data_IF_495645462715
#
_entry.id   IF_495645462715
#
_cell.length_a   1.000
_cell.length_b   1.000
_cell.length_c   1.000
_cell.angle_alpha   90.00
_cell.angle_beta   90.00
_cell.angle_gamma   90.00
#
_symmetry.space_group_name_H-M   'P 1'
#
loop_
_entity.id
_entity.type
_entity.pdbx_description
1 polymer ?
#
# COMPACT_ATOMS: atom_id res chain seq x y z
N UNK A 1 2.72 6.36 19.81
CA UNK A 1 2.51 4.97 18.92
C UNK A 1 3.02 4.99 17.92
N UNK A 2 3.90 4.25 17.44
CA UNK A 2 4.74 3.80 16.17
C UNK A 2 3.22 3.50 15.07
N UNK A 3 3.55 3.74 13.57
CA UNK A 3 2.34 3.55 13.43
C UNK A 3 2.54 1.95 12.54
N UNK A 4 1.51 1.35 12.53
CA UNK A 4 1.76 0.13 11.51
C UNK A 4 1.58 0.65 10.44
N UNK A 5 2.40 -0.01 9.12
CA UNK A 5 2.39 0.14 7.61
C UNK A 5 2.06 -0.91 6.88
N UNK A 6 1.61 -0.86 6.47
CA UNK A 6 0.74 -2.18 4.92
C UNK A 6 1.51 -1.81 3.57
N UNK A 7 2.45 -2.02 3.00
CA UNK A 7 2.18 -2.48 1.87
C UNK A 7 1.50 -3.56 1.07
N UNK A 8 0.76 -2.66 0.24
CA UNK A 8 -0.15 -3.44 -0.88
C UNK A 8 0.93 -3.72 -1.96
N UNK A 9 0.42 -4.83 -2.64
CA UNK A 9 1.30 -5.76 -3.76
C UNK A 9 0.74 -6.20 -4.94
N UNK A 10 0.81 -5.86 -6.15
CA UNK A 10 0.17 -6.75 -7.05
C UNK A 10 0.80 -6.48 -8.41
N UNK A 11 0.60 -7.06 -9.58
CA UNK A 11 1.67 -7.33 -10.34
C UNK A 11 1.88 -5.53 -11.12
N UNK A 12 1.04 -4.94 -11.27
CA UNK A 12 1.31 -3.21 -12.08
C UNK A 12 0.94 -2.05 -11.52
N UNK A 13 0.86 -2.34 -10.43
CA UNK A 13 0.24 -1.67 -9.39
C UNK A 13 -1.20 -0.23 -9.96
N UNK A 14 -2.11 -0.57 -10.76
CA UNK A 14 -2.93 -0.16 -11.41
C UNK A 14 -4.51 -0.10 -10.86
N UNK A 15 -4.75 -0.98 -10.26
CA UNK A 15 -5.99 -1.88 -10.01
C UNK A 15 -6.28 -2.05 -8.87
N UNK A 16 -5.69 -3.32 -8.44
CA UNK A 16 -6.19 -4.17 -6.92
C UNK A 16 -5.03 -3.77 -5.75
N UNK A 17 -4.10 -3.06 -6.16
CA UNK A 17 -3.04 -2.76 -5.30
C UNK A 17 -3.25 -1.76 -4.49
N UNK A 18 -3.62 -0.38 -5.97
CA UNK A 18 -4.15 0.89 -5.34
C UNK A 18 -5.37 0.93 -4.74
N UNK A 19 -6.59 0.02 -5.11
CA UNK A 19 -8.05 -0.39 -4.40
C UNK A 19 -7.70 -0.19 -2.97
N UNK A 20 -6.83 -1.54 -2.38
CA UNK A 20 -6.55 -2.08 -1.62
C UNK A 20 -6.20 -0.92 -0.53
N UNK A 21 -5.08 -0.08 -1.32
CA UNK A 21 -4.14 1.05 -0.53
C UNK A 21 -6.05 2.15 -0.06
N UNK A 22 -6.12 2.45 -0.96
CA UNK A 22 -7.49 3.32 -0.31
C UNK A 22 -8.22 2.56 1.00
N UNK A 23 -9.11 2.01 0.39
CA UNK A 23 -10.07 1.15 1.10
C UNK A 23 -9.55 0.79 2.20
N UNK A 24 -7.99 0.62 2.76
CA UNK A 24 -7.29 0.69 4.04
C UNK A 24 -7.61 1.60 5.03
N UNK A 25 -6.96 2.43 3.95
CA UNK A 25 -6.65 4.22 4.30
C UNK A 25 -8.25 4.45 5.13
N UNK A 26 -9.37 4.64 4.43
CA UNK A 26 -10.81 4.39 4.50
C UNK A 26 -10.83 3.98 5.97
N UNK A 27 -10.64 2.83 6.05
CA UNK A 27 -11.10 1.93 7.13
C UNK A 27 -10.28 2.30 8.44
N UNK A 28 -9.21 2.63 8.45
CA UNK A 28 -8.21 3.02 9.05
C UNK A 28 -8.74 4.03 9.79
N UNK A 29 -8.87 5.52 9.25
CA UNK A 29 -9.75 6.92 9.59
C UNK A 29 -10.83 6.70 10.07
N UNK A 30 -11.51 5.82 9.86
CA UNK A 30 -13.35 5.63 10.22
C UNK A 30 -12.82 4.88 11.84
N UNK A 31 -12.09 4.15 11.94
CA UNK A 31 -11.88 3.63 13.09
C UNK A 31 -10.65 4.46 14.00
N UNK A 32 -10.46 5.29 13.77
CA UNK A 32 -9.32 5.89 14.52
C UNK A 32 -7.74 5.49 14.73
N UNK A 33 -7.82 4.73 13.95
CA UNK A 33 -6.15 3.39 13.84
C UNK A 33 -5.34 4.58 13.09
N UNK A 34 -3.94 4.46 13.74
CA UNK A 34 -2.96 4.36 13.45
C UNK A 34 -1.90 3.54 12.41
N UNK A 35 -2.46 3.69 10.86
CA UNK A 35 -2.40 2.83 10.05
C UNK A 35 -1.65 3.83 8.63
N UNK A 36 -0.68 3.49 8.21
CA UNK A 36 -0.14 3.69 7.06
C UNK A 36 -0.08 3.01 5.93
N UNK A 37 -0.95 3.37 4.99
CA UNK A 37 -0.88 2.83 3.51
C UNK A 37 -0.43 3.10 2.16
N UNK A 38 0.52 2.16 1.58
CA UNK A 38 1.10 2.17 0.70
C UNK A 38 0.76 1.05 -0.57
N UNK A 39 1.12 1.98 -1.64
CA UNK A 39 0.83 0.32 -2.78
C UNK A 39 2.64 0.08 -3.72
N UNK A 40 2.54 -0.79 -4.01
CA UNK A 40 3.46 -1.05 -5.13
C UNK A 40 3.32 -2.44 -6.46
N UNK A 41 3.70 -2.39 -6.83
CA UNK A 41 4.27 -3.52 -7.97
C UNK A 41 5.11 -4.20 -8.14
N UNK A 42 5.46 -5.51 -8.70
CA UNK A 42 6.44 -6.40 -8.85
C UNK A 42 6.91 -6.47 -10.23
N UNK A 43 6.28 -6.23 -11.21
CA UNK A 43 6.35 -5.94 -12.58
C UNK A 43 7.20 -5.02 -12.95
N UNK A 44 8.20 -5.06 -14.17
CA UNK A 44 9.63 -3.86 -14.28
C UNK A 44 8.58 -2.75 -14.60
N UNK A 45 7.67 -2.85 -15.21
CA UNK A 45 6.78 -1.56 -15.66
C UNK A 45 5.48 -1.12 -14.99
N UNK A 46 5.71 -1.71 -13.42
CA UNK A 46 4.66 -1.67 -12.93
C UNK A 46 4.37 0.03 -12.30
N UNK A 47 3.61 0.52 -12.21
CA UNK A 47 3.15 2.27 -12.16
C UNK A 47 4.22 2.40 -10.98
N UNK A 48 4.15 1.89 -9.45
CA UNK A 48 5.05 2.17 -9.21
C UNK A 48 5.61 0.76 -8.66
N UNK A 49 6.97 0.32 -9.11
CA UNK A 49 7.58 -0.70 -8.81
C UNK A 49 8.14 -0.90 -7.36
N UNK A 50 7.87 -1.84 -6.64
CA UNK A 50 8.25 -2.36 -5.35
C UNK A 50 9.79 -2.25 -5.67
N UNK A 51 10.57 -1.73 -4.22
CA UNK A 51 11.95 -1.24 -3.78
C UNK A 51 12.35 -2.24 -2.47
N UNK A 52 13.66 -2.60 -2.27
CA UNK A 52 13.99 -2.58 -1.09
C UNK A 52 12.97 -2.11 0.00
N UNK A 53 13.61 -0.42 -0.40
CA UNK A 53 13.21 0.61 1.35
C UNK A 53 11.28 0.45 0.72
N UNK A 54 10.68 -0.38 -0.06
CA UNK A 54 9.56 0.18 0.21
C UNK A 54 8.84 -1.21 1.45
N UNK A 55 9.66 -2.29 1.81
CA UNK A 55 9.39 -3.46 1.98
C UNK A 55 10.00 -3.65 3.98
N UNK A 56 11.34 -2.21 3.77
CA UNK A 56 11.90 -2.61 5.11
C UNK A 56 10.71 -1.21 6.12
#
# INVERSE_FOLDING_TARGET
MEAVKYLFICAANRNRSKAAEQICKGMAQAKGKNIECQSAGVHELAERRVTKYLAD
#
